data_IF_185899677323
#
_entry.id   IF_185899677323
#
_cell.length_a   1.000
_cell.length_b   1.000
_cell.length_c   1.000
_cell.angle_alpha   90.00
_cell.angle_beta   90.00
_cell.angle_gamma   90.00
#
_symmetry.space_group_name_H-M   'P 1'
#
loop_
_entity.id
_entity.type
_entity.pdbx_description
1 polymer ?
#
# COMPACT_ATOMS: atom_id res chain seq x y z
N UNK A 1 35.92 -21.99 -18.62
CA UNK A 1 35.01 -21.18 -19.20
C UNK A 1 33.49 -21.35 -18.19
N UNK A 2 33.56 -20.18 -17.60
CA UNK A 2 31.73 -20.45 -16.52
C UNK A 2 31.65 -19.78 -17.75
N UNK A 3 30.07 -21.00 -17.40
CA UNK A 3 29.08 -21.30 -18.14
C UNK A 3 27.94 -20.05 -17.64
N UNK A 4 27.76 -18.80 -17.82
CA UNK A 4 26.84 -17.64 -17.41
C UNK A 4 25.13 -17.77 -17.72
N UNK A 5 25.21 -19.37 -17.39
CA UNK A 5 23.49 -19.63 -18.35
C UNK A 5 22.58 -19.07 -17.50
N UNK A 6 21.29 -18.34 -17.87
CA UNK A 6 20.32 -18.22 -16.71
C UNK A 6 19.36 -18.68 -16.18
N UNK A 7 19.68 -17.98 -15.11
CA UNK A 7 18.94 -19.34 -13.69
C UNK A 7 17.24 -19.45 -13.76
N UNK A 8 16.73 -18.70 -14.70
CA UNK A 8 14.96 -19.58 -14.73
C UNK A 8 14.73 -19.04 -15.90
N UNK A 9 13.67 -19.56 -16.59
CA UNK A 9 12.93 -19.29 -17.73
C UNK A 9 12.13 -18.11 -18.12
N UNK A 10 12.47 -17.06 -16.84
CA UNK A 10 11.65 -16.06 -17.05
C UNK A 10 10.48 -16.55 -16.68
N UNK A 11 9.57 -14.81 -17.05
CA UNK A 11 7.57 -15.09 -17.31
C UNK A 11 7.40 -15.69 -18.72
N UNK A 12 6.64 -16.66 -18.68
CA UNK A 12 6.27 -17.73 -19.69
C UNK A 12 4.82 -17.13 -19.87
N UNK A 13 4.52 -17.55 -21.18
CA UNK A 13 3.24 -17.36 -22.12
C UNK A 13 2.59 -18.64 -21.56
N UNK A 14 0.99 -18.03 -21.23
CA UNK A 14 0.30 -19.34 -20.75
C UNK A 14 -1.19 -18.80 -21.36
N UNK A 15 -1.81 -19.77 -21.88
CA UNK A 15 -3.44 -20.07 -22.11
C UNK A 15 -4.45 -19.09 -20.97
N UNK A 16 -5.28 -18.90 -21.61
CA UNK A 16 -6.53 -18.46 -20.85
C UNK A 16 -7.50 -18.86 -20.72
N UNK A 17 -7.23 -20.11 -19.95
CA UNK A 17 -7.76 -21.49 -19.44
C UNK A 17 -7.65 -21.94 -18.29
N UNK A 18 -8.68 -22.95 -17.61
CA UNK A 18 -8.04 -23.47 -16.14
C UNK A 18 -6.83 -23.92 -15.90
N UNK A 19 -6.20 -23.91 -15.05
CA UNK A 19 -5.05 -24.49 -15.13
C UNK A 19 -5.00 -25.40 -14.16
N UNK A 20 -4.80 -26.52 -14.67
CA UNK A 20 -5.49 -27.66 -14.40
C UNK A 20 -4.38 -28.13 -13.14
N UNK A 21 -3.19 -28.00 -12.78
CA UNK A 21 -2.04 -27.94 -11.65
C UNK A 21 -3.00 -26.93 -10.53
N UNK A 22 -3.22 -27.84 -9.38
CA UNK A 22 -3.74 -26.75 -8.49
C UNK A 22 -3.12 -25.84 -7.98
N UNK A 23 -1.82 -26.38 -7.62
CA UNK A 23 -0.31 -25.51 -7.24
C UNK A 23 -0.25 -24.17 -7.39
N UNK A 24 -0.21 -24.66 -9.06
CA UNK A 24 0.37 -23.41 -10.06
C UNK A 24 -0.53 -22.57 -10.12
N UNK A 25 -2.23 -23.01 -9.86
CA UNK A 25 -3.41 -22.05 -9.83
C UNK A 25 -3.23 -21.28 -9.09
N UNK A 26 -3.13 -21.67 -7.40
CA UNK A 26 -3.17 -20.78 -6.73
C UNK A 26 -1.95 -19.86 -5.99
N UNK A 27 -1.18 -20.16 -6.89
CA UNK A 27 0.36 -19.54 -6.95
C UNK A 27 -0.04 -18.12 -7.99
N UNK A 28 -0.70 -18.47 -9.25
CA UNK A 28 -1.27 -17.63 -10.51
C UNK A 28 -2.64 -17.11 -9.75
N UNK A 29 -3.58 -17.67 -8.96
CA UNK A 29 -4.29 -16.73 -8.39
C UNK A 29 -3.75 -15.94 -7.14
N UNK A 30 -3.42 -16.13 -6.37
CA UNK A 30 -2.38 -14.92 -5.52
C UNK A 30 -1.40 -14.07 -6.18
N UNK A 31 -0.77 -14.24 -6.85
CA UNK A 31 -0.08 -13.41 -8.16
C UNK A 31 -0.91 -12.22 -9.16
N UNK A 32 -2.12 -13.15 -9.56
CA UNK A 32 -3.16 -12.44 -10.49
C UNK A 32 -3.72 -11.09 -9.47
N UNK A 33 -4.26 -11.54 -8.69
CA UNK A 33 -5.09 -10.73 -7.28
C UNK A 33 -4.04 -10.22 -6.98
N UNK A 34 -2.85 -9.68 -6.40
CA UNK A 34 -1.89 -8.71 -6.27
C UNK A 34 -1.77 -7.84 -7.17
N UNK A 35 -1.79 -8.13 -8.28
CA UNK A 35 -1.33 -6.61 -9.64
C UNK A 35 -2.67 -6.56 -9.93
N UNK A 36 -4.01 -6.96 -9.51
CA UNK A 36 -5.62 -6.11 -10.05
C UNK A 36 -5.48 -5.40 -9.03
N UNK A 37 -5.28 -5.60 -7.60
CA UNK A 37 -5.81 -4.86 -6.51
C UNK A 37 -4.67 -3.62 -6.80
N UNK A 38 -2.84 -3.45 -7.14
CA UNK A 38 -2.46 -2.50 -7.22
C UNK A 38 -2.61 -1.79 -8.60
N UNK A 39 -3.60 -2.38 -9.40
CA UNK A 39 -3.92 -1.34 -10.75
C UNK A 39 -5.51 -0.86 -10.35
N UNK A 40 -6.40 -1.59 -9.76
CA UNK A 40 -7.59 -1.10 -8.95
C UNK A 40 -6.82 0.22 -8.24
N UNK A 41 -6.04 0.16 -6.78
CA UNK A 41 -5.56 1.33 -6.75
C UNK A 41 -4.98 2.15 -7.27
N UNK A 42 -4.37 2.41 -8.47
CA UNK A 42 -3.84 3.32 -9.37
C UNK A 42 -5.13 3.99 -9.94
N UNK A 43 -5.69 3.43 -10.57
CA UNK A 43 -6.71 3.91 -10.93
C UNK A 43 -7.78 4.50 -9.90
N UNK A 44 -7.85 4.34 -9.06
CA UNK A 44 -9.09 4.81 -7.53
C UNK A 44 -7.97 6.34 -7.30
N UNK A 45 -6.39 6.40 -7.45
CA UNK A 45 -5.76 7.39 -7.13
C UNK A 45 -6.27 8.55 -8.81
N UNK A 46 -6.06 7.98 -9.81
CA UNK A 46 -5.78 8.57 -10.89
C UNK A 46 -7.31 9.44 -11.20
N UNK A 47 -8.57 8.47 -10.55
CA UNK A 47 -9.93 8.66 -10.87
C UNK A 47 -10.34 9.83 -10.01
N UNK A 48 -9.50 9.93 -8.56
CA UNK A 48 -9.73 10.99 -7.40
C UNK A 48 -10.79 10.33 -7.01
N UNK A 49 -10.96 8.65 -6.76
CA UNK A 49 -11.94 8.47 -5.81
C UNK A 49 -11.41 6.92 -5.31
N UNK A 50 -10.44 7.11 -4.55
CA UNK A 50 -9.33 6.79 -3.57
C UNK A 50 -9.74 5.34 -2.86
N UNK A 51 -11.24 5.22 -2.74
CA UNK A 51 -11.60 3.76 -2.29
C UNK A 51 -13.06 3.30 -2.95
N UNK A 52 -13.38 3.33 -4.49
CA UNK A 52 -14.05 2.97 -5.21
C UNK A 52 -14.10 1.05 -5.20
N UNK A 53 -13.10 0.61 -4.27
CA UNK A 53 -12.84 -1.38 -4.23
C UNK A 53 -13.84 -1.22 -3.19
N UNK A 54 -15.06 -1.43 -2.87
CA UNK A 54 -16.18 -2.06 -2.02
C UNK A 54 -16.63 -0.77 -0.77
N UNK A 55 -16.49 0.39 -1.73
CA UNK A 55 -17.55 1.41 -0.68
C UNK A 55 -18.93 1.81 -1.13
N UNK A 56 -19.65 1.35 -0.12
CA UNK A 56 -19.83 1.81 1.48
C UNK A 56 -19.20 0.46 2.02
N UNK A 57 -19.35 -0.85 1.62
CA UNK A 57 -19.13 -1.83 2.14
C UNK A 57 -19.32 -3.21 0.95
N UNK A 58 -18.05 -4.21 0.32
CA UNK A 58 -18.53 -4.74 -0.75
C UNK A 58 -19.95 -5.32 -0.48
N UNK A 59 -20.50 -6.06 0.50
CA UNK A 59 -21.73 -6.26 0.88
C UNK A 59 -22.73 -5.32 0.51
N UNK A 60 -22.91 -4.18 0.68
CA UNK A 60 -23.46 -2.88 0.43
C UNK A 60 -23.18 -3.30 -1.33
N UNK A 61 -22.91 -3.11 -1.86
CA UNK A 61 -22.08 -3.61 -3.61
C UNK A 61 -22.98 -4.45 -3.89
N UNK A 62 -22.61 -5.86 -3.78
CA UNK A 62 -23.14 -6.83 -4.07
C UNK A 62 -24.54 -7.03 -3.90
N UNK A 63 -25.17 -6.63 -2.59
CA UNK A 63 -26.54 -6.43 -1.97
C UNK A 63 -27.32 -5.53 -3.60
N UNK A 64 -26.71 -3.88 -3.91
CA UNK A 64 -27.11 -3.20 -4.97
C UNK A 64 -26.89 -3.93 -6.27
N UNK A 65 -25.89 -4.91 -6.30
CA UNK A 65 -25.92 -5.55 -7.75
C UNK A 65 -26.78 -6.80 -8.12
N UNK A 66 -27.20 -7.47 -7.22
CA UNK A 66 -28.31 -8.58 -7.05
C UNK A 66 -29.37 -8.50 -7.00
N UNK A 67 -29.48 -6.87 -6.12
CA UNK A 67 -30.64 -6.25 -6.07
C UNK A 67 -31.55 -5.65 -7.33
N UNK A 68 -30.97 -5.22 -7.73
CA UNK A 68 -31.78 -4.47 -9.49
C UNK A 68 -31.62 -3.06 -9.00
N UNK A 69 -30.57 -2.14 -8.18
CA UNK A 69 -30.48 -0.57 -8.13
C UNK A 69 -31.06 0.12 -7.61
N UNK A 70 -30.65 0.02 -6.21
CA UNK A 70 -31.15 0.68 -5.17
C UNK A 70 -30.42 1.77 -5.51
N UNK A 71 -30.78 3.50 -5.56
CA UNK A 71 -29.88 4.36 -5.62
C UNK A 71 -29.89 5.07 -4.26
N UNK A 72 -28.41 4.32 -3.77
CA UNK A 72 -28.32 5.25 -2.39
C UNK A 72 -27.92 6.39 -2.71
N UNK A 73 -29.16 7.10 -1.42
CA UNK A 73 -29.11 8.56 -1.68
C UNK A 73 -28.00 9.18 -0.77
N UNK A 74 -27.94 10.12 -1.38
CA UNK A 74 -26.40 10.87 -1.63
C UNK A 74 -25.86 11.18 -0.29
N UNK A 75 -26.68 11.01 0.74
CA UNK A 75 -26.39 11.80 2.88
C UNK A 75 -25.49 10.27 2.61
N UNK A 76 -25.50 9.46 2.95
CA UNK A 76 -24.96 8.04 3.34
C UNK A 76 -23.39 8.31 2.78
N UNK A 77 -22.97 8.57 1.48
CA UNK A 77 -21.71 8.81 1.56
C UNK A 77 -20.97 9.97 1.74
N UNK A 78 -21.80 11.20 1.92
CA UNK A 78 -21.00 12.45 2.56
C UNK A 78 -20.89 12.06 4.33
N UNK A 79 -21.74 11.37 4.79
CA UNK A 79 -21.17 10.70 6.68
C UNK A 79 -20.44 10.29 6.47
N UNK A 80 -20.12 9.06 5.68
CA UNK A 80 -18.98 8.18 5.62
C UNK A 80 -17.73 8.58 4.91
N UNK A 81 -17.96 9.59 4.19
CA UNK A 81 -16.40 10.47 3.67
C UNK A 81 -15.97 11.63 4.86
N UNK A 82 -17.16 11.96 5.47
CA UNK A 82 -16.62 12.96 6.43
C UNK A 82 -15.83 12.20 8.00
N UNK A 83 -16.47 10.95 8.19
CA UNK A 83 -15.82 10.15 9.34
C UNK A 83 -14.54 9.34 9.05
N UNK A 84 -14.53 8.96 7.37
CA UNK A 84 -13.23 8.78 7.27
C UNK A 84 -12.14 9.71 6.79
N UNK A 85 -12.84 10.98 6.36
CA UNK A 85 -12.07 12.26 6.39
C UNK A 85 -11.45 12.64 7.70
N UNK A 86 -11.94 12.33 9.03
CA UNK A 86 -11.42 12.60 10.54
C UNK A 86 -11.03 12.01 11.13
N UNK A 87 -11.28 10.35 10.56
CA UNK A 87 -10.27 9.40 10.73
C UNK A 87 -8.19 9.42 10.09
N UNK A 88 -8.49 9.98 8.74
CA UNK A 88 -7.49 9.99 8.44
C UNK A 88 -6.55 11.22 8.73
N UNK A 89 -7.39 12.36 8.89
CA UNK A 89 -6.88 13.28 8.98
C UNK A 89 -5.99 13.11 10.60
N UNK A 90 -6.34 12.42 11.69
CA UNK A 90 -6.04 12.30 12.98
C UNK A 90 -4.60 11.40 12.61
N UNK A 91 -4.82 10.06 11.89
CA UNK A 91 -3.90 9.30 11.53
C UNK A 91 -2.41 10.09 11.02
N UNK A 92 -2.74 10.75 9.97
CA UNK A 92 -1.74 12.02 9.53
C UNK A 92 -1.22 12.47 10.07
N UNK A 93 -2.02 13.33 11.36
CA UNK A 93 -1.50 14.07 12.29
C UNK A 93 -0.27 13.17 13.14
N UNK A 94 -0.72 11.93 13.93
CA UNK A 94 -0.28 11.02 14.51
C UNK A 94 1.03 10.59 13.73
N UNK A 95 1.05 10.30 12.64
CA UNK A 95 2.53 10.32 11.84
C UNK A 95 3.22 11.40 11.66
N UNK A 96 2.70 12.31 11.24
CA UNK A 96 3.68 13.74 11.03
C UNK A 96 4.49 13.69 12.97
N UNK A 97 3.73 13.63 13.97
CA UNK A 97 4.71 13.52 14.72
C UNK A 97 5.23 12.40 15.32
N UNK A 98 5.19 11.55 15.08
CA UNK A 98 6.36 10.54 15.44
C UNK A 98 7.29 10.68 14.22
N UNK A 99 7.22 11.30 13.09
CA UNK A 99 8.12 11.66 12.19
C UNK A 99 8.88 12.54 12.83
N UNK A 100 8.80 13.75 13.41
CA UNK A 100 9.60 15.00 13.88
C UNK A 100 10.07 14.09 14.79
N UNK A 101 9.46 13.48 16.05
CA UNK A 101 10.30 13.11 16.71
C UNK A 101 11.70 11.91 16.54
N UNK A 102 11.53 11.46 15.41
CA UNK A 102 12.62 10.62 15.09
C UNK A 102 13.44 11.64 14.08
N UNK A 103 13.52 12.40 13.63
CA UNK A 103 14.41 13.39 12.82
C UNK A 103 14.72 14.08 14.09
N UNK A 104 14.38 15.00 15.23
CA UNK A 104 14.57 15.46 16.37
C UNK A 104 15.83 15.07 16.82
N UNK A 105 15.52 12.86 17.31
CA UNK A 105 16.48 12.58 17.43
C UNK A 105 17.93 11.76 17.08
N UNK A 106 17.47 11.82 15.70
CA UNK A 106 18.48 11.67 14.37
C UNK A 106 19.26 13.11 14.12
N UNK A 107 18.87 13.97 15.12
CA UNK A 107 19.92 15.36 15.05
C UNK A 107 20.30 15.46 15.94
N UNK A 108 20.10 15.01 16.99
CA UNK A 108 20.83 14.97 18.60
C UNK A 108 21.94 14.03 18.23
N UNK A 109 21.48 12.71 17.89
CA UNK A 109 22.67 11.72 17.60
C UNK A 109 23.98 12.34 17.12
N UNK A 110 23.68 12.81 15.92
CA UNK A 110 24.60 13.68 14.82
C UNK A 110 25.27 14.74 15.87
N UNK A 111 25.24 15.84 16.52
CA UNK A 111 25.64 16.59 17.28
C UNK A 111 26.63 15.55 17.85
N UNK A 112 26.01 15.13 19.02
CA UNK A 112 26.65 14.15 19.70
C UNK A 112 27.89 13.47 19.16
N UNK A 113 27.51 13.06 18.11
CA UNK A 113 28.65 12.00 17.27
C UNK A 113 29.97 12.97 17.08
N UNK A 114 29.03 14.34 16.23
CA UNK A 114 30.44 15.46 15.97
C UNK A 114 31.43 15.66 17.28
N UNK A 115 30.79 15.42 18.37
CA UNK A 115 31.21 16.20 19.85
C UNK A 115 32.56 15.02 20.47
N UNK A 116 32.10 13.91 20.13
CA UNK A 116 32.84 12.48 20.53
C UNK A 116 34.11 12.71 19.81
N UNK A 117 33.59 13.03 18.24
CA UNK A 117 35.02 12.94 17.56
C UNK A 117 35.98 13.96 17.53
N UNK A 118 35.38 15.42 18.33
CA UNK A 118 36.30 16.71 18.45
C UNK A 118 37.22 16.46 19.35
N UNK A 119 36.36 15.85 20.64
CA UNK A 119 36.94 15.22 21.62
C UNK A 119 38.30 14.00 21.67
N UNK A 120 38.11 13.36 20.77
CA UNK A 120 38.74 12.32 20.55
C UNK A 120 40.34 12.79 19.67
N UNK A 121 40.05 13.77 19.18
CA UNK A 121 41.26 14.83 18.34
C UNK A 121 42.02 15.29 19.45
N UNK A 122 41.11 15.93 19.86
CA UNK A 122 42.09 16.94 21.29
C UNK A 122 42.56 16.15 22.42
N UNK A 123 42.68 15.03 22.58
CA UNK A 123 43.22 14.23 23.87
C UNK A 123 43.81 13.52 22.82
N UNK A 124 44.84 13.49 21.53
CA UNK A 124 46.07 12.85 21.07
C UNK A 124 47.04 14.01 20.53
N UNK A 125 47.36 14.50 21.61
CA UNK A 125 48.87 15.38 21.89
C UNK A 125 49.24 14.82 22.80
#
# INVERSE_FOLDING_TARGET
>A
MANTGKKTRGKQKIEIKMIENQDDRLITFSKRRLGIYKKIDELSILCGKPFTFGQPSIESIANRFLNGNIHVIDNTCALIEAHCTVRINKLIKLYNEVQSQIDASNETQKVLAQQVTSETDSNRW
#
